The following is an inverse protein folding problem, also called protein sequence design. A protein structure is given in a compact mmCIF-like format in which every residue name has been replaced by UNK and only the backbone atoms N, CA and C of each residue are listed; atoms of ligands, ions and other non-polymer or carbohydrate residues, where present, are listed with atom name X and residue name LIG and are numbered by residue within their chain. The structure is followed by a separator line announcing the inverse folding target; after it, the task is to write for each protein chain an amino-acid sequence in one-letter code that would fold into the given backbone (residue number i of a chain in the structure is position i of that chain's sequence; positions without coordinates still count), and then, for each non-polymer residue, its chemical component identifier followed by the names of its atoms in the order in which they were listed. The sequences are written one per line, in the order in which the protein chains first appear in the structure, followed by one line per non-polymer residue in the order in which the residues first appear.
data_IF_426512356480
#
_entry.id   IF_426512356480
#
_cell.length_a   1.000
_cell.length_b   1.000
_cell.length_c   1.000
_cell.angle_alpha   90.00
_cell.angle_beta   90.00
_cell.angle_gamma   90.00
#
_symmetry.space_group_name_H-M   'P 1'
#
loop_
_entity.id
_entity.type
_entity.pdbx_description
1 polymer ?
#
# COMPACT_ATOMS: atom_id res chain seq x y z
N UNK A 1 -3.99 -17.22 -13.50
CA UNK A 1 -3.50 -18.09 -15.10
C UNK A 1 -2.35 -16.52 -14.83
N UNK A 2 -1.41 -17.37 -15.61
CA UNK A 2 -0.09 -16.19 -16.04
C UNK A 2 -0.23 -15.64 -16.85
N UNK A 3 -0.70 -14.56 -16.91
CA UNK A 3 -0.35 -13.43 -19.00
C UNK A 3 0.03 -14.20 -19.55
N UNK A 4 -0.08 -14.38 -20.89
CA UNK A 4 0.68 -14.10 -22.01
C UNK A 4 1.54 -13.28 -22.66
N UNK A 5 2.60 -13.51 -23.28
CA UNK A 5 3.95 -12.72 -23.53
C UNK A 5 2.79 -11.41 -24.76
N UNK A 6 2.27 -11.90 -25.20
CA UNK A 6 1.30 -10.99 -26.09
C UNK A 6 0.49 -10.13 -24.95
N UNK A 7 -0.30 -10.40 -24.44
CA UNK A 7 -1.26 -9.45 -23.41
C UNK A 7 0.26 -8.71 -22.89
N UNK A 8 1.06 -9.06 -22.22
CA UNK A 8 2.01 -7.78 -21.84
C UNK A 8 2.58 -6.92 -22.59
N UNK A 9 3.05 -7.19 -23.96
CA UNK A 9 3.06 -6.56 -24.83
C UNK A 9 2.32 -5.31 -25.20
N UNK A 10 1.10 -5.84 -25.82
CA UNK A 10 0.12 -5.35 -25.33
C UNK A 10 -0.46 -4.14 -24.09
N UNK A 11 -0.47 -4.74 -23.04
CA UNK A 11 -0.49 -3.39 -21.86
C UNK A 11 0.97 -2.63 -21.73
N UNK A 12 1.82 -3.32 -22.49
CA UNK A 12 3.30 -2.08 -22.14
C UNK A 12 3.14 -1.22 -23.80
N UNK A 13 2.38 -1.58 -25.01
CA UNK A 13 2.12 -0.34 -26.31
C UNK A 13 1.11 0.55 -25.20
N UNK A 14 -0.04 0.01 -24.67
CA UNK A 14 -1.32 0.79 -24.53
C UNK A 14 -0.24 1.93 -23.35
N UNK A 15 0.38 1.30 -22.22
CA UNK A 15 1.02 1.73 -21.28
C UNK A 15 1.61 3.30 -21.90
N UNK A 16 2.58 2.92 -23.13
CA UNK A 16 3.46 4.14 -24.07
C UNK A 16 2.20 5.06 -24.56
N UNK A 17 1.41 4.52 -25.10
CA UNK A 17 0.21 5.40 -25.92
C UNK A 17 -0.47 6.21 -25.11
N UNK A 18 -0.74 6.19 -23.92
CA UNK A 18 -1.35 6.64 -23.00
C UNK A 18 -0.48 7.80 -22.21
N UNK A 19 0.74 7.68 -22.19
CA UNK A 19 1.85 8.82 -21.54
C UNK A 19 1.72 9.26 -22.49
N UNK A 20 2.41 9.42 -24.08
CA UNK A 20 2.59 9.91 -24.86
C UNK A 20 1.50 11.08 -25.09
N UNK A 21 0.13 10.64 -25.04
CA UNK A 21 -0.72 11.46 -25.02
C UNK A 21 -0.79 12.37 -23.78
N UNK A 22 -0.83 12.23 -22.71
CA UNK A 22 -1.23 12.85 -21.32
C UNK A 22 0.45 13.39 -21.19
N UNK A 23 1.86 13.24 -21.74
CA UNK A 23 3.04 13.90 -21.82
C UNK A 23 2.47 14.91 -23.12
N UNK A 24 1.86 15.23 -24.02
CA UNK A 24 1.49 15.93 -25.24
C UNK A 24 0.78 17.69 -24.45
N UNK A 25 -0.59 16.94 -23.67
CA UNK A 25 -1.08 17.65 -23.28
C UNK A 25 -0.62 18.78 -22.00
N UNK A 26 0.52 17.76 -21.22
CA UNK A 26 1.23 18.36 -20.48
C UNK A 26 2.18 19.70 -20.69
N UNK A 27 2.62 19.10 -21.99
CA UNK A 27 3.67 19.93 -23.02
C UNK A 27 2.63 21.38 -23.35
N UNK A 28 1.14 21.00 -23.65
CA UNK A 28 0.62 22.17 -23.96
C UNK A 28 0.48 22.80 -23.00
N UNK A 29 -0.01 22.69 -21.90
CA UNK A 29 -0.08 23.53 -20.10
C UNK A 29 1.24 24.40 -20.20
N UNK A 30 2.05 23.69 -19.81
CA UNK A 30 3.79 24.31 -20.04
C UNK A 30 3.97 25.52 -21.20
N UNK A 31 3.60 25.05 -22.51
CA UNK A 31 3.93 26.18 -23.17
C UNK A 31 3.44 27.44 -23.20
N UNK A 32 2.03 27.69 -22.16
CA UNK A 32 1.58 28.44 -21.52
C UNK A 32 2.05 29.12 -20.42
N UNK A 33 3.07 28.77 -19.73
CA UNK A 33 3.65 28.46 -18.50
C UNK A 33 2.69 28.80 -17.16
N UNK A 34 2.20 27.52 -17.28
CA UNK A 34 1.39 27.03 -16.45
C UNK A 34 1.38 25.68 -15.85
N UNK A 35 1.49 25.27 -14.66
CA UNK A 35 1.36 23.79 -14.15
C UNK A 35 0.56 22.82 -14.69
N UNK A 36 0.92 21.64 -14.28
CA UNK A 36 0.11 20.69 -15.19
C UNK A 36 -0.10 19.74 -14.17
N UNK A 37 -1.63 19.54 -13.19
CA UNK A 37 -1.68 18.85 -12.09
C UNK A 37 -2.61 17.21 -13.02
N UNK A 38 -2.42 16.12 -12.51
CA UNK A 38 -3.18 15.17 -12.69
C UNK A 38 -4.11 14.69 -11.26
N UNK A 39 -5.47 14.49 -11.66
CA UNK A 39 -6.26 13.48 -10.62
C UNK A 39 -5.82 11.98 -10.66
N UNK A 40 -5.36 11.26 -9.75
CA UNK A 40 -5.11 10.11 -9.80
C UNK A 40 -6.22 8.72 -9.88
N UNK A 41 -7.70 9.72 -9.33
CA UNK A 41 -8.47 8.92 -8.54
C UNK A 41 -8.33 8.46 -7.40
N UNK A 42 -8.03 6.93 -6.89
CA UNK A 42 -8.40 6.91 -5.56
C UNK A 42 -6.69 7.28 -5.06
N UNK A 43 -5.53 6.73 -5.50
CA UNK A 43 -4.57 7.04 -4.74
C UNK A 43 -3.44 6.71 -6.11
N UNK A 44 -2.24 6.08 -6.22
CA UNK A 44 -1.18 5.61 -6.81
C UNK A 44 -0.87 4.49 -7.52
N UNK A 45 -2.69 3.79 -7.37
CA UNK A 45 -2.74 2.74 -8.48
C UNK A 45 -3.68 3.25 -9.59
N UNK A 46 -3.98 4.50 -9.69
CA UNK A 46 -3.84 5.75 -10.70
C UNK A 46 -2.65 5.99 -11.40
N UNK A 47 -1.25 5.76 -11.00
CA UNK A 47 -0.48 5.62 -12.05
C UNK A 47 -0.49 4.26 -12.96
N UNK A 48 -0.96 3.11 -12.61
CA UNK A 48 -0.22 1.70 -13.20
C UNK A 48 -1.42 2.01 -14.70
N UNK A 49 -2.12 2.93 -15.26
CA UNK A 49 -2.44 2.85 -16.51
C UNK A 49 -1.30 3.74 -17.48
N UNK A 50 -0.59 4.44 -16.97
CA UNK A 50 1.50 5.11 -17.22
C UNK A 50 2.28 3.80 -17.28
N UNK A 51 2.03 2.93 -16.12
CA UNK A 51 3.20 2.00 -15.92
C UNK A 51 4.71 2.96 -15.94
N UNK A 52 5.66 2.15 -15.74
CA UNK A 52 6.76 2.32 -15.71
C UNK A 52 7.11 3.68 -16.46
N UNK A 53 6.41 4.46 -17.43
CA UNK A 53 6.13 5.75 -18.41
C UNK A 53 5.76 6.93 -17.52
N UNK A 54 5.23 6.54 -16.29
CA UNK A 54 4.45 7.84 -15.70
C UNK A 54 5.64 9.24 -15.82
N UNK A 55 6.53 8.88 -14.93
CA UNK A 55 7.68 9.84 -14.71
C UNK A 55 7.74 10.98 -16.54
N UNK A 56 7.93 10.04 -17.26
CA UNK A 56 8.05 10.88 -18.55
C UNK A 56 6.72 11.30 -18.69
N UNK A 57 5.60 11.39 -18.79
CA UNK A 57 4.66 12.70 -18.58
C UNK A 57 5.53 13.98 -18.23
N UNK A 58 5.87 14.54 -17.17
CA UNK A 58 6.55 15.33 -16.46
C UNK A 58 5.33 16.21 -15.66
N UNK A 59 4.81 15.66 -15.07
CA UNK A 59 3.45 16.63 -14.46
C UNK A 59 4.04 17.17 -13.34
N UNK A 60 3.28 18.59 -12.98
CA UNK A 60 4.03 19.24 -11.60
C UNK A 60 3.53 18.62 -10.90
N UNK A 61 2.56 18.09 -10.67
CA UNK A 61 1.60 17.68 -9.68
C UNK A 61 0.68 16.92 -9.61
N UNK A 62 0.11 15.50 -8.51
CA UNK A 62 -0.79 14.69 -8.62
C UNK A 62 -1.54 14.84 -7.59
N UNK A 63 -2.81 14.37 -7.29
CA UNK A 63 -4.14 14.58 -6.66
C UNK A 63 -4.77 13.15 -6.33
N UNK A 64 -4.68 13.04 -5.11
CA UNK A 64 -5.23 11.64 -4.71
C UNK A 64 -6.40 11.85 -3.35
N UNK A 65 -7.71 10.91 -3.23
CA UNK A 65 -8.29 10.70 -2.30
C UNK A 65 -7.75 10.16 -0.93
N UNK A 66 -7.82 11.35 -0.23
CA UNK A 66 -7.03 10.76 1.49
C UNK A 66 -8.69 10.52 2.25
N UNK A 67 -8.15 9.08 2.83
CA UNK A 67 -9.62 8.71 3.13
C UNK A 67 -8.36 7.98 4.70
N UNK A 68 -7.45 7.47 4.68
CA UNK A 68 -7.33 6.69 5.09
C UNK A 68 -5.41 6.95 5.58
N UNK A 69 -4.51 6.46 6.55
CA UNK A 69 -3.56 6.18 6.50
C UNK A 69 -2.30 5.82 5.30
N UNK A 70 -3.29 4.38 4.98
CA UNK A 70 -2.62 3.93 3.35
C UNK A 70 -2.55 4.95 2.05
N UNK A 71 -3.89 5.61 1.88
CA UNK A 71 -4.05 6.35 0.58
C UNK A 71 -3.73 7.45 1.06
N UNK A 72 -3.29 8.43 2.03
CA UNK A 72 -2.19 9.17 2.34
C UNK A 72 -0.60 8.95 1.77
N UNK A 73 -0.44 7.76 2.43
CA UNK A 73 1.21 7.14 2.07
C UNK A 73 1.54 7.18 0.82
N UNK A 74 -0.05 6.51 0.18
CA UNK A 74 0.41 6.17 -1.13
C UNK A 74 0.86 6.98 -2.11
N UNK A 75 -0.17 8.35 -1.96
CA UNK A 75 0.03 9.43 -2.87
C UNK A 75 0.91 10.23 -2.51
N UNK A 76 2.04 10.03 -0.74
CA UNK A 76 3.11 10.99 -0.69
C UNK A 76 4.02 10.35 -1.16
N UNK A 77 4.21 9.14 -1.80
CA UNK A 77 5.06 7.93 -2.25
C UNK A 77 5.54 8.30 -3.98
N UNK A 78 4.39 8.95 -4.22
CA UNK A 78 4.08 9.14 -6.22
C UNK A 78 5.28 10.31 -6.62
N UNK A 79 6.37 9.66 -7.55
CA UNK A 79 7.99 9.92 -7.65
C UNK A 79 6.85 10.36 -9.04
N UNK A 80 8.43 11.80 -9.38
CA UNK A 80 8.90 12.31 -10.26
C UNK A 80 7.78 13.27 -10.98
N UNK A 81 6.57 14.24 -9.31
CA UNK A 81 6.34 15.20 -9.66
C UNK A 81 6.74 16.13 -8.60
N UNK A 82 6.59 17.48 -8.83
CA UNK A 82 7.13 18.40 -7.68
C UNK A 82 6.39 17.92 -6.45
N UNK A 83 5.02 17.88 -6.25
CA UNK A 83 4.22 17.98 -5.19
C UNK A 83 3.11 16.97 -5.43
N UNK A 84 2.68 16.81 -4.03
CA UNK A 84 1.34 16.03 -3.74
C UNK A 84 0.33 16.39 -3.47
N UNK A 85 -0.95 16.06 -3.04
CA UNK A 85 -2.46 16.97 -3.07
C UNK A 85 -3.07 15.70 -2.69
N UNK A 86 -3.54 15.67 -1.45
CA UNK A 86 -4.42 14.72 -0.70
C UNK A 86 -5.66 15.54 -0.99
N UNK A 87 -7.02 14.91 -1.25
CA UNK A 87 -8.33 15.77 -0.93
C UNK A 87 -9.48 14.73 -0.14
N UNK A 88 -9.81 15.50 0.59
CA UNK A 88 -10.80 14.81 1.90
C UNK A 88 -12.08 14.86 1.30
N UNK A 89 -12.38 14.00 0.67
CA UNK A 89 -13.83 12.98 0.18
C UNK A 89 -14.30 12.64 1.16
N UNK A 90 -15.38 12.40 1.67
CA UNK A 90 -16.36 11.61 1.92
C UNK A 90 -16.96 10.92 1.04
N UNK A 91 -16.94 10.35 0.65
CA UNK A 91 -17.19 8.80 -0.52
C UNK A 91 -18.12 9.37 -0.70
N UNK A 92 -18.42 9.57 -2.21
CA UNK A 92 -19.43 9.82 -3.35
C UNK A 92 -20.36 10.22 -2.95
N UNK A 93 -21.08 11.30 -3.53
CA UNK A 93 -22.17 12.14 -3.85
C UNK A 93 -22.55 10.74 -4.71
N UNK A 94 -24.18 10.69 -4.69
CA UNK A 94 -24.75 11.63 -3.47
C UNK A 94 -25.60 10.41 -2.17
N UNK A 95 -24.39 9.73 -1.78
CA UNK A 95 -24.42 8.73 -0.84
C UNK A 95 -24.63 9.54 0.52
N UNK A 96 -23.41 9.99 0.28
CA UNK A 96 -23.39 10.94 1.83
C UNK A 96 -23.44 12.12 2.05
N UNK A 97 -23.82 12.84 1.04
CA UNK A 97 -24.55 14.05 0.78
C UNK A 97 -26.06 14.04 0.73
N UNK A 98 -26.99 13.33 1.03
CA UNK A 98 -28.46 12.94 1.11
C UNK A 98 -29.01 12.63 2.64
N UNK A 99 -30.25 12.90 2.87
CA UNK A 99 -30.79 13.14 4.04
C UNK A 99 -30.98 11.51 4.30
N UNK A 100 -30.01 11.70 5.54
CA UNK A 100 -29.69 10.71 6.60
C UNK A 100 -28.17 10.50 6.16
N UNK A 101 -27.75 10.69 5.47
CA UNK A 101 -26.15 10.77 5.49
C UNK A 101 -25.01 11.17 6.45
N UNK A 102 -24.27 11.23 7.12
CA UNK A 102 -23.10 12.17 7.87
C UNK A 102 -21.67 12.37 7.28
N UNK A 103 -21.57 13.15 6.29
CA UNK A 103 -20.73 13.56 5.75
C UNK A 103 -19.51 14.21 6.58
N UNK A 104 -20.20 15.18 7.90
CA UNK A 104 -19.23 15.64 9.04
C UNK A 104 -18.47 14.57 9.65
N UNK A 105 -19.33 13.31 9.95
CA UNK A 105 -18.68 12.17 10.69
C UNK A 105 -17.81 11.52 9.86
N UNK A 106 -18.20 11.27 8.65
CA UNK A 106 -17.32 10.64 7.87
C UNK A 106 -15.51 11.35 7.24
N UNK A 107 -16.40 12.48 7.23
CA UNK A 107 -14.62 13.78 6.63
C UNK A 107 -13.66 13.31 7.90
N UNK A 108 -14.38 13.52 9.65
CA UNK A 108 -13.82 13.28 10.65
C UNK A 108 -13.38 12.04 10.59
N UNK A 109 -14.07 10.58 10.49
CA UNK A 109 -13.38 9.44 10.60
C UNK A 109 -12.06 9.45 9.89
N UNK A 110 -12.10 9.95 8.37
CA UNK A 110 -10.96 9.98 7.32
C UNK A 110 -10.18 10.67 7.72
N UNK A 111 -10.13 11.69 8.20
CA UNK A 111 -8.72 12.45 8.57
C UNK A 111 -8.55 12.09 10.07
N UNK A 112 -8.85 11.83 10.63
CA UNK A 112 -8.52 10.88 12.19
C UNK A 112 -7.62 9.37 11.73
N UNK A 113 -7.67 8.89 10.63
CA UNK A 113 -7.31 7.67 9.93
C UNK A 113 -6.05 8.08 9.21
N UNK A 114 -5.91 9.06 8.44
CA UNK A 114 -5.09 9.34 7.46
C UNK A 114 -4.33 10.45 8.53
N UNK A 115 -4.23 11.32 9.36
CA UNK A 115 -3.38 12.28 10.16
C UNK A 115 -2.22 11.62 10.92
N UNK A 116 -2.55 9.91 10.91
CA UNK A 116 -1.44 9.15 11.61
C UNK A 116 -0.40 9.03 10.64
N UNK A 117 -0.50 8.78 9.52
CA UNK A 117 0.33 9.13 8.57
C UNK A 117 1.34 10.36 8.05
N UNK A 118 0.69 11.44 8.23
CA UNK A 118 1.08 12.42 7.45
C UNK A 118 2.70 12.85 8.43
N UNK A 119 2.99 12.33 9.54
CA UNK A 119 4.14 12.49 10.00
C UNK A 119 5.32 12.03 9.32
N UNK A 120 4.44 10.62 8.90
CA UNK A 120 5.94 10.09 7.96
C UNK A 120 5.83 10.27 6.83
N UNK A 121 4.77 10.28 6.26
CA UNK A 121 4.32 10.60 4.77
C UNK A 121 3.87 11.80 4.65
N UNK A 122 4.44 13.20 4.47
CA UNK A 122 3.63 14.69 4.35
C UNK A 122 3.36 14.34 3.23
N UNK A 123 2.34 14.78 3.08
CA UNK A 123 1.75 15.40 1.61
C UNK A 123 1.93 17.25 1.60
N UNK A 124 2.05 17.68 0.60
CA UNK A 124 2.20 18.84 0.54
C UNK A 124 1.23 20.15 0.47
N UNK A 125 -0.17 19.24 0.15
CA UNK A 125 -1.19 20.33 0.22
C UNK A 125 -1.99 18.97 0.30
N UNK A 126 -3.42 19.53 1.31
CA UNK A 126 -4.65 18.67 1.40
C UNK A 126 -6.01 20.04 1.61
N UNK A 127 -6.63 19.43 0.81
CA UNK A 127 -8.03 19.87 0.79
C UNK A 127 -9.19 19.33 0.37
N UNK A 128 -10.28 19.96 0.18
CA UNK A 128 -11.68 19.04 0.05
C UNK A 128 -11.64 19.11 -1.64
N UNK A 129 -11.82 17.73 -2.60
CA UNK A 129 -12.11 17.61 -3.68
C UNK A 129 -13.55 16.97 -3.75
N UNK A 130 -14.07 17.84 -4.31
CA UNK A 130 -15.98 17.70 -4.71
C UNK A 130 -16.32 18.66 -4.85
N UNK A 131 -18.08 18.54 -5.12
CA UNK A 131 -18.76 18.96 -6.18
C UNK A 131 -19.54 20.63 -5.06
N UNK A 132 -18.57 21.29 -4.93
CA UNK A 132 -18.65 22.79 -3.59
C UNK A 132 -20.55 22.45 -3.65
N UNK A 133 -20.74 22.65 -4.98
CA UNK A 133 -22.48 23.21 -5.18
C UNK A 133 -23.16 22.18 -3.76
N UNK A 134 -22.56 20.92 -4.06
CA UNK A 134 -22.86 19.92 -2.98
C UNK A 134 -23.20 20.21 -1.67
N UNK A 135 -21.72 20.23 -1.20
CA UNK A 135 -21.24 20.31 0.03
C UNK A 135 -21.43 21.81 0.47
N UNK A 136 -22.06 22.86 -0.09
CA UNK A 136 -22.44 24.15 0.08
C UNK A 136 -23.86 24.09 1.30
N UNK A 137 -24.49 23.07 0.92
CA UNK A 137 -26.13 22.73 1.36
C UNK A 137 -25.74 22.03 2.82
N UNK A 138 -24.33 21.72 2.92
CA UNK A 138 -24.02 21.49 4.29
C UNK A 138 -22.93 22.29 5.30
N UNK A 139 -23.72 23.17 5.75
CA UNK A 139 -22.49 24.43 6.52
C UNK A 139 -21.56 23.69 6.83
N UNK A 140 -22.26 22.82 8.17
CA UNK A 140 -21.15 21.93 9.03
C UNK A 140 -20.15 21.09 9.04
N UNK A 141 -20.32 20.46 7.66
CA UNK A 141 -19.33 19.64 6.49
C UNK A 141 -18.39 21.22 5.73
N UNK A 142 -18.34 22.04 5.94
CA UNK A 142 -17.55 23.03 5.45
C UNK A 142 -16.71 23.89 6.53
N UNK A 143 -17.60 23.67 8.09
CA UNK A 143 -16.59 24.18 8.77
C UNK A 143 -15.88 23.20 9.31
N UNK A 144 -15.87 21.11 9.11
CA UNK A 144 -15.42 20.35 9.46
C UNK A 144 -14.00 20.40 8.59
N UNK A 145 -14.25 20.52 7.14
CA UNK A 145 -13.33 20.79 6.27
C UNK A 145 -12.22 22.05 6.66
N UNK A 146 -12.25 23.09 6.97
CA UNK A 146 -11.56 24.13 7.28
C UNK A 146 -11.07 23.84 8.84
N UNK A 147 -11.73 22.94 9.73
CA UNK A 147 -10.79 22.41 11.22
C UNK A 147 -9.65 21.66 10.31
N UNK A 148 -9.97 20.52 9.70
CA UNK A 148 -8.70 19.72 9.42
C UNK A 148 -7.82 20.40 8.70
N UNK A 149 -8.10 21.18 7.84
CA UNK A 149 -7.12 22.35 6.79
C UNK A 149 -6.27 22.95 8.10
N UNK A 150 -7.14 23.43 9.33
CA UNK A 150 -6.47 24.18 10.05
C UNK A 150 -5.14 23.20 11.19
N UNK A 151 -5.57 22.10 11.47
CA UNK A 151 -4.98 21.02 11.95
C UNK A 151 -3.86 20.42 10.85
N UNK A 152 -4.28 20.56 9.23
CA UNK A 152 -3.18 19.79 8.77
C UNK A 152 -1.89 21.20 8.32
N UNK A 153 -2.57 22.22 8.35
CA UNK A 153 -1.40 23.70 8.21
C UNK A 153 -0.21 23.55 9.43
N UNK A 154 -1.50 23.44 10.58
CA UNK A 154 -0.03 23.98 11.78
C UNK A 154 0.73 22.39 12.08
N UNK A 155 0.27 20.86 11.30
CA UNK A 155 0.94 20.08 11.44
C UNK A 155 2.46 20.37 10.38
N UNK A 156 1.90 20.72 9.09
CA UNK A 156 3.04 21.49 8.38
C UNK A 156 3.94 22.17 8.71
N UNK A 157 3.65 23.01 9.16
CA UNK A 157 4.46 24.51 9.77
C UNK A 157 5.30 24.11 10.94
N UNK A 158 4.77 23.27 11.89
CA UNK A 158 5.84 22.29 12.64
C UNK A 158 7.04 21.69 12.44
N UNK A 159 6.54 20.96 11.07
CA UNK A 159 7.50 20.33 10.31
C UNK A 159 8.62 20.91 9.73
N UNK A 160 8.48 22.16 9.66
CA UNK A 160 9.43 22.95 8.89
C UNK A 160 10.61 22.97 9.98
N UNK A 161 11.95 22.33 9.30
CA UNK A 161 12.85 22.36 9.51
C UNK A 161 13.14 21.16 10.66
N UNK A 162 12.13 20.59 11.21
CA UNK A 162 12.36 19.50 12.20
C UNK A 162 12.27 18.09 11.17
N UNK A 163 13.12 17.23 12.10
CA UNK A 163 12.79 16.13 11.68
C UNK A 163 12.24 14.92 12.53
N UNK A 164 11.27 13.85 12.28
CA UNK A 164 10.66 13.13 13.14
C UNK A 164 11.84 11.97 13.84
N UNK A 165 11.24 11.72 14.99
CA UNK A 165 12.10 10.83 15.41
C UNK A 165 11.55 9.45 14.84
N UNK A 166 12.87 8.32 14.27
CA UNK A 166 12.32 6.71 13.50
C UNK A 166 13.37 6.07 14.36
N UNK A 167 13.25 4.70 14.01
CA UNK A 167 14.15 4.11 14.14
C UNK A 167 15.19 3.92 13.45
N UNK A 168 16.83 3.59 13.67
CA UNK A 168 17.83 3.83 12.71
C UNK A 168 17.57 3.21 11.32
N UNK A 169 16.69 2.38 11.10
CA UNK A 169 16.75 1.28 9.87
C UNK A 169 15.16 1.53 9.16
N UNK A 170 15.38 1.29 8.28
CA UNK A 170 13.93 1.66 7.37
C UNK A 170 13.52 0.44 7.26
N UNK A 171 11.99 0.35 7.08
CA UNK A 171 11.36 -0.65 6.58
C UNK A 171 10.80 -0.64 5.22
N UNK A 172 11.17 -2.10 4.62
CA UNK A 172 10.64 -1.76 2.79
C UNK A 172 9.75 -2.43 2.73
N UNK A 173 8.65 -1.95 1.58
CA UNK A 173 7.78 -2.55 0.97
C UNK A 173 7.99 -3.32 -0.01
N UNK A 174 7.97 -4.60 -0.63
CA UNK A 174 8.38 -5.04 -1.63
C UNK A 174 6.92 -4.77 -2.75
N UNK A 175 7.17 -4.19 -3.70
CA UNK A 175 6.18 -3.68 -4.67
C UNK A 175 6.25 -4.02 -6.22
N UNK A 176 5.01 -4.24 -6.88
CA UNK A 176 5.07 -4.25 -7.96
C UNK A 176 4.54 -2.99 -9.25
N UNK A 177 4.28 -2.09 -8.75
CA UNK A 177 3.97 -0.92 -9.32
C UNK A 177 3.98 -0.66 -10.39
N UNK A 178 3.50 0.38 -11.45
CA UNK A 178 3.91 0.24 -12.81
C UNK A 178 3.76 -1.62 -13.48
N UNK A 179 3.61 -2.37 -13.21
CA UNK A 179 3.77 -3.69 -13.72
C UNK A 179 2.11 -4.35 -13.26
N UNK A 180 1.89 -3.85 -12.84
CA UNK A 180 0.25 -4.63 -11.93
C UNK A 180 -0.49 -5.21 -12.87
N UNK A 181 -1.10 -4.06 -13.87
CA UNK A 181 -1.69 -4.43 -15.71
C UNK A 181 -1.29 -5.57 -16.37
N UNK A 182 0.46 -5.92 -16.19
CA UNK A 182 1.12 -6.93 -16.63
C UNK A 182 0.37 -8.63 -16.41
N UNK A 183 0.17 -8.18 -14.87
CA UNK A 183 0.03 -9.24 -14.11
C UNK A 183 -2.15 -9.93 -14.17
N UNK A 184 -2.20 -8.60 -14.21
CA UNK A 184 -3.86 -8.81 -13.31
C UNK A 184 -4.64 -8.62 -14.97
N UNK A 185 -4.37 -10.20 -15.65
CA UNK A 185 -5.01 -10.61 -16.73
C UNK A 185 -6.84 -10.71 -16.10
N UNK A 186 -7.15 -10.78 -15.27
CA UNK A 186 -8.46 -11.06 -15.05
C UNK A 186 -8.67 -10.87 -13.61
N UNK A 187 -9.04 -9.08 -13.63
CA UNK A 187 -9.14 -8.00 -12.58
C UNK A 187 -10.63 -8.12 -12.60
N UNK A 188 -11.37 -8.48 -13.95
CA UNK A 188 -13.20 -8.23 -14.17
C UNK A 188 -13.77 -9.42 -12.77
N UNK A 189 -12.99 -10.44 -12.12
CA UNK A 189 -13.79 -10.62 -10.64
C UNK A 189 -12.84 -10.13 -9.63
N UNK A 190 -13.88 -8.73 -8.86
CA UNK A 190 -13.49 -8.36 -7.85
C UNK A 190 -12.94 -9.32 -6.38
N UNK A 191 -13.18 -10.22 -6.50
CA UNK A 191 -13.10 -11.10 -5.06
C UNK A 191 -11.53 -11.42 -5.02
N UNK A 192 -10.79 -11.80 -5.92
CA UNK A 192 -9.09 -11.97 -6.36
C UNK A 192 -8.34 -10.66 -5.81
N UNK A 193 -8.56 -9.88 -6.66
CA UNK A 193 -7.76 -8.78 -6.46
C UNK A 193 -8.35 -7.89 -5.03
N UNK A 194 -9.78 -8.29 -4.09
CA UNK A 194 -9.53 -7.24 -3.17
C UNK A 194 -9.06 -8.02 -2.31
N UNK A 195 -9.06 -9.20 -2.01
CA UNK A 195 -8.23 -10.14 -1.07
C UNK A 195 -6.48 -9.91 -0.88
N UNK A 196 -6.06 -9.43 -1.93
CA UNK A 196 -4.49 -9.35 -2.01
C UNK A 196 -4.59 -7.75 -1.66
N UNK A 197 -5.10 -6.96 -2.36
CA UNK A 197 -4.85 -4.95 -1.56
C UNK A 197 -5.38 -5.41 -0.23
N UNK A 198 -6.44 -5.50 0.58
CA UNK A 198 -6.80 -5.56 1.87
C UNK A 198 -5.55 -6.37 2.67
N UNK A 199 -4.50 -6.83 2.35
CA UNK A 199 -3.43 -7.90 2.42
C UNK A 199 -2.74 -6.42 2.60
N UNK A 200 -2.20 -5.67 1.57
CA UNK A 200 -1.32 -4.93 1.46
C UNK A 200 -1.59 -3.56 1.78
N UNK A 201 -3.14 -3.17 2.61
CA UNK A 201 -3.66 -2.07 2.60
C UNK A 201 -3.41 -2.05 4.54
N UNK A 202 -3.60 -3.54 4.78
CA UNK A 202 -3.87 -3.92 5.85
C UNK A 202 -2.15 -3.55 6.62
N UNK A 203 -1.23 -4.13 5.85
CA UNK A 203 0.17 -3.70 6.30
C UNK A 203 0.56 -2.41 6.02
N UNK A 204 0.20 -1.54 5.07
CA UNK A 204 0.79 0.17 5.55
C UNK A 204 -0.38 0.35 6.37
N UNK A 205 -1.63 0.30 6.99
CA UNK A 205 -2.26 0.76 8.14
C UNK A 205 -2.02 0.52 9.09
N UNK A 206 -1.02 -0.89 9.47
CA UNK A 206 -0.60 -1.23 10.46
C UNK A 206 1.20 -0.27 10.72
N UNK A 207 1.38 0.18 10.13
CA UNK A 207 2.95 0.46 9.72
C UNK A 207 2.33 2.74 9.97
N UNK A 208 0.95 2.81 9.32
CA UNK A 208 0.89 4.36 9.50
C UNK A 208 0.79 5.07 11.10
N UNK A 209 1.52 5.78 11.75
CA UNK A 209 2.21 6.58 12.68
C UNK A 209 3.26 5.52 13.44
N UNK A 210 3.31 4.51 13.07
CA UNK A 210 4.50 3.90 13.13
C UNK A 210 5.74 4.53 13.74
N UNK A 211 6.67 4.66 14.34
CA UNK A 211 8.36 5.14 14.40
C UNK A 211 8.96 4.63 13.75
N UNK A 212 8.50 4.59 12.23
CA UNK A 212 9.86 3.91 11.07
C UNK A 212 9.52 5.08 9.66
N UNK A 213 10.40 4.41 9.06
CA UNK A 213 10.50 5.19 7.81
C UNK A 213 10.22 4.29 7.04
N UNK A 214 9.29 4.26 6.00
CA UNK A 214 8.54 2.99 5.20
C UNK A 214 8.91 3.51 3.59
N UNK A 215 9.12 2.83 3.14
CA UNK A 215 9.74 2.96 1.54
C UNK A 215 8.96 1.80 0.36
N UNK A 216 8.72 2.09 -0.64
CA UNK A 216 8.86 1.18 -1.19
C UNK A 216 9.67 0.87 -2.56
N UNK A 217 10.09 -0.24 -2.20
CA UNK A 217 11.48 -0.87 -3.56
C UNK A 217 10.72 -1.75 -4.20
N UNK A 218 11.10 -1.74 -5.65
CA UNK A 218 10.74 -2.76 -6.71
C UNK A 218 11.99 -3.84 -6.81
N UNK A 219 11.01 -4.89 -7.35
CA UNK A 219 12.40 -6.52 -7.77
C UNK A 219 13.15 -5.58 -8.74
N UNK A 220 12.89 -4.31 -9.23
CA UNK A 220 14.14 -4.01 -10.39
C UNK A 220 15.34 -3.37 -9.45
N UNK A 221 15.19 -2.62 -7.99
CA UNK A 221 15.93 -1.99 -6.87
C UNK A 221 16.57 -3.34 -6.27
N UNK A 222 15.75 -4.81 -5.79
CA UNK A 222 16.21 -5.99 -5.31
C UNK A 222 16.96 -6.36 -6.05
N UNK A 223 17.22 -6.26 -7.57
CA UNK A 223 18.44 -6.86 -8.48
C UNK A 223 19.65 -5.97 -8.43
N UNK A 224 19.21 -4.59 -8.11
CA UNK A 224 20.43 -3.45 -8.38
C UNK A 224 20.99 -3.25 -6.78
N UNK A 225 20.54 -4.16 -6.12
CA UNK A 225 20.98 -4.00 -4.59
C UNK A 225 20.38 -3.84 -3.62
N UNK A 226 19.75 -3.85 -2.30
CA UNK A 226 19.13 -3.62 -1.56
C UNK A 226 19.79 -2.43 -0.52
N UNK A 227 19.35 -1.35 -0.60
CA UNK A 227 19.74 -0.52 0.13
C UNK A 227 20.07 -0.69 1.24
N UNK A 228 21.45 -0.04 2.06
CA UNK A 228 22.06 -0.67 3.23
C UNK A 228 21.13 -0.04 4.61
N UNK A 229 20.54 0.85 4.32
CA UNK A 229 19.62 1.61 5.96
C UNK A 229 18.36 1.12 5.83
N UNK A 230 18.19 -0.22 4.63
CA UNK A 230 16.94 -0.90 4.96
C UNK A 230 17.35 -1.93 5.95
N UNK A 231 16.66 -1.98 7.30
CA UNK A 231 16.62 -2.90 8.20
C UNK A 231 15.46 -4.33 7.63
N UNK A 232 14.21 -4.20 7.36
CA UNK A 232 13.16 -5.12 7.35
C UNK A 232 12.71 -4.90 5.89
N UNK A 233 12.55 -5.73 5.08
CA UNK A 233 11.23 -5.96 4.20
C UNK A 233 10.32 -7.52 4.25
N UNK A 234 9.11 -6.42 3.83
CA UNK A 234 7.37 -6.95 3.58
C UNK A 234 7.33 -7.08 2.33
N UNK A 235 6.94 -8.31 2.02
CA UNK A 235 6.24 -8.93 0.98
C UNK A 235 5.43 -9.32 1.25
N UNK A 236 4.27 -8.28 0.45
CA UNK A 236 2.32 -8.76 0.78
C UNK A 236 1.81 -9.29 0.17
N UNK A 237 1.26 -10.32 -0.08
CA UNK A 237 0.53 -11.54 -0.45
C UNK A 237 0.97 -12.76 -1.13
N UNK A 238 0.41 -13.71 -1.69
CA UNK A 238 0.70 -14.42 -2.11
C UNK A 238 1.85 -14.72 -3.15
N UNK A 239 2.59 -15.87 -3.48
CA UNK A 239 3.43 -15.98 -4.31
C UNK A 239 2.62 -15.57 -5.82
N UNK A 240 3.46 -15.34 -7.01
CA UNK A 240 2.65 -15.57 -8.08
C UNK A 240 1.23 -14.28 -8.17
N UNK A 241 0.89 -13.66 -7.14
CA UNK A 241 0.44 -12.11 -7.77
C UNK A 241 0.95 -11.28 -7.76
N UNK A 242 0.30 -9.85 -8.75
CA UNK A 242 0.61 -8.31 -9.33
C UNK A 242 1.34 -8.14 -7.76
N UNK A 243 0.53 -8.24 -6.49
CA UNK A 243 1.12 -7.46 -5.47
C UNK A 243 2.38 -7.96 -4.26
N UNK A 244 2.22 -9.25 -4.71
CA UNK A 244 3.84 -9.95 -4.14
C UNK A 244 4.72 -10.23 -5.12
N UNK A 245 4.64 -9.76 -6.17
CA UNK A 245 5.92 -9.99 -7.60
C UNK A 245 5.80 -10.82 -8.64
N UNK A 246 5.14 -11.79 -8.39
CA UNK A 246 4.48 -12.81 -9.17
C UNK A 246 5.60 -13.53 -9.90
N UNK A 247 6.06 -13.40 -11.06
CA UNK A 247 7.17 -13.94 -11.73
C UNK A 247 8.74 -13.26 -11.29
N UNK A 248 8.44 -12.28 -10.76
CA UNK A 248 9.58 -12.16 -10.13
C UNK A 248 10.51 -12.89 -8.84
N UNK A 249 9.41 -13.77 -8.09
CA UNK A 249 10.07 -14.68 -7.47
C UNK A 249 10.51 -15.89 -8.18
N UNK A 250 10.70 -16.30 -9.54
CA UNK A 250 11.23 -16.68 -10.07
C UNK A 250 12.67 -16.68 -10.58
N UNK A 251 13.15 -14.93 -10.61
CA UNK A 251 14.38 -14.75 -10.82
C UNK A 251 15.59 -15.53 -9.68
N UNK A 252 16.86 -16.19 -10.26
CA UNK A 252 17.44 -16.15 -9.46
C UNK A 252 18.38 -15.14 -8.85
N UNK A 253 18.42 -13.69 -9.28
CA UNK A 253 19.10 -12.89 -8.94
C UNK A 253 18.25 -12.40 -7.53
N UNK A 254 17.05 -11.87 -8.12
CA UNK A 254 16.12 -11.75 -6.57
C UNK A 254 15.99 -12.40 -5.54
N UNK A 255 15.74 -13.66 -5.87
CA UNK A 255 16.20 -14.96 -4.47
C UNK A 255 17.48 -14.86 -3.90
N UNK A 256 18.60 -14.07 -4.99
CA UNK A 256 19.65 -15.08 -3.89
C UNK A 256 20.37 -12.87 -3.35
N UNK A 257 19.59 -12.23 -3.67
CA UNK A 257 19.54 -10.79 -2.97
C UNK A 257 18.58 -10.51 -2.23
N UNK A 258 17.36 -11.45 -1.84
CA UNK A 258 16.87 -11.10 -0.60
C UNK A 258 17.59 -12.28 0.49
N UNK A 259 17.66 -13.21 -0.09
CA UNK A 259 18.72 -14.79 0.79
C UNK A 259 19.92 -14.06 1.68
N UNK A 260 20.57 -13.26 1.08
CA UNK A 260 21.73 -12.36 1.00
C UNK A 260 21.49 -11.63 2.27
N UNK A 261 20.30 -10.93 1.73
CA UNK A 261 20.02 -9.64 2.82
C UNK A 261 19.52 -10.42 3.97
N UNK A 262 19.19 -11.40 4.12
CA UNK A 262 18.30 -12.15 5.32
C UNK A 262 19.94 -12.53 5.99
N UNK A 263 20.81 -12.84 4.83
CA UNK A 263 22.34 -14.05 5.83
C UNK A 263 22.80 -12.84 6.57
N UNK A 264 23.04 -11.78 5.89
CA UNK A 264 23.70 -10.35 6.26
C UNK A 264 22.86 -9.53 7.78
N UNK A 265 21.84 -10.15 8.52
CA UNK A 265 20.88 -10.02 9.42
C UNK A 265 19.74 -9.03 9.00
N UNK A 266 19.47 -8.80 8.05
CA UNK A 266 18.15 -8.21 7.43
C UNK A 266 16.71 -8.99 7.96
N UNK A 267 15.89 -8.54 8.36
CA UNK A 267 14.41 -9.04 8.88
C UNK A 267 13.79 -9.09 7.00
N UNK A 268 13.18 -10.36 7.08
CA UNK A 268 11.95 -10.65 6.45
C UNK A 268 10.67 -10.73 6.97
N UNK A 269 9.69 -9.91 6.58
CA UNK A 269 8.34 -10.49 6.91
C UNK A 269 7.23 -11.30 5.77
N UNK A 270 6.97 -11.89 5.95
CA UNK A 270 5.65 -12.68 4.53
C UNK A 270 4.52 -12.17 5.24
N UNK A 271 3.64 -12.38 4.03
CA UNK A 271 2.42 -12.47 4.34
C UNK A 271 1.97 -12.55 3.43
N UNK A 272 1.05 -14.29 3.20
CA UNK A 272 0.86 -14.98 1.89
C UNK A 272 2.35 -16.28 1.98
N UNK A 273 2.50 -16.82 0.29
CA UNK A 273 3.30 -17.72 0.42
C UNK A 273 4.29 -17.44 -0.89
N UNK A 274 5.46 -17.60 0.39
CA UNK A 274 7.25 -17.80 -0.64
C UNK A 274 7.80 -19.04 -0.80
N UNK A 275 7.13 -19.31 -2.36
CA UNK A 275 7.95 -20.45 -2.74
C UNK A 275 9.16 -20.75 -2.40
N UNK A 276 10.08 -19.43 -3.03
CA UNK A 276 11.31 -20.16 -3.28
C UNK A 276 12.17 -18.97 -1.72
N UNK A 277 11.17 -19.31 -0.31
CA UNK A 277 12.19 -18.85 0.49
C UNK A 277 11.18 -20.07 1.48
N UNK A 278 11.22 -20.55 1.34
CA UNK A 278 10.20 -21.62 2.26
C UNK A 278 11.62 -22.55 3.20
N UNK A 279 12.49 -22.82 2.51
CA UNK A 279 13.55 -23.76 2.68
C UNK A 279 14.17 -22.84 3.94
N UNK A 280 14.71 -21.49 3.60
CA UNK A 280 15.31 -20.73 4.63
C UNK A 280 14.34 -20.09 6.24
N UNK A 281 13.24 -19.68 5.52
CA UNK A 281 12.28 -19.63 6.56
C UNK A 281 11.34 -20.68 7.32
N UNK A 282 11.95 -22.47 6.71
CA UNK A 282 12.01 -23.45 7.64
C UNK A 282 9.92 -23.27 7.42
N UNK A 283 9.47 -23.20 6.80
CA UNK A 283 7.79 -22.53 6.50
C UNK A 283 7.26 -23.81 4.74
N UNK A 284 6.03 -24.29 5.44
CA UNK A 284 5.40 -24.90 3.83
C UNK A 284 3.73 -24.20 4.28
N UNK A 285 3.29 -24.65 2.63
CA UNK A 285 1.43 -24.20 2.85
C UNK A 285 1.18 -25.42 1.90
N UNK A 286 0.08 -25.84 2.64
CA UNK A 286 -0.49 -26.52 2.42
C UNK A 286 -2.31 -25.75 1.94
N UNK A 287 -2.61 -25.96 0.16
CA UNK A 287 -3.79 -25.21 -0.13
C UNK A 287 -4.50 -26.40 -0.83
N UNK A 288 -5.65 -26.82 -0.46
CA UNK A 288 -6.58 -27.83 -1.01
C UNK A 288 -7.74 -27.44 -1.53
N UNK A 289 -8.81 -27.32 -2.71
CA UNK A 289 -9.85 -27.72 -2.59
C UNK A 289 -10.67 -27.68 -1.37
N UNK A 290 -11.39 -26.54 -1.11
CA UNK A 290 -12.24 -26.70 0.02
C UNK A 290 -11.69 -26.88 2.10
N UNK A 291 -10.26 -26.73 1.69
CA UNK A 291 -9.90 -26.40 2.89
C UNK A 291 -10.22 -25.45 3.39
N UNK A 292 -10.28 -24.98 4.79
CA UNK A 292 -10.96 -23.67 5.39
C UNK A 292 -9.80 -23.26 6.90
N UNK A 293 -9.75 -22.48 7.26
CA UNK A 293 -9.01 -22.00 8.23
C UNK A 293 -9.98 -21.51 9.49
N UNK A 294 -10.03 -21.97 10.84
CA UNK A 294 -10.63 -21.07 11.86
C UNK A 294 -10.45 -19.67 11.93
N UNK A 295 -11.09 -18.88 12.20
CA UNK A 295 -11.69 -17.54 12.36
C UNK A 295 -10.37 -16.73 13.27
N UNK A 296 -10.28 -17.71 14.72
CA UNK A 296 -9.54 -17.15 15.77
C UNK A 296 -8.38 -18.29 15.64
N UNK A 297 -7.31 -17.88 16.26
CA UNK A 297 -5.93 -19.18 16.12
C UNK A 297 -5.51 -18.42 17.46
N UNK A 298 -5.34 -19.79 18.48
CA UNK A 298 -4.68 -19.43 19.34
C UNK A 298 -3.45 -19.33 19.40
N UNK A 299 -2.53 -18.37 20.87
CA UNK A 299 -1.28 -17.57 20.43
C UNK A 299 -0.85 -18.14 21.72
N UNK A 300 0.89 -17.80 21.52
CA UNK A 300 1.75 -17.90 22.79
C UNK A 300 1.23 -16.49 23.42
N UNK A 301 0.84 -16.72 24.59
CA UNK A 301 0.52 -15.63 25.51
C UNK A 301 1.79 -14.68 26.27
N UNK A 302 2.95 -15.80 26.17
CA UNK A 302 4.26 -15.23 26.97
C UNK A 302 5.20 -15.13 26.22
N UNK A 303 4.92 -14.90 24.35
CA UNK A 303 5.75 -14.21 23.70
C UNK A 303 5.65 -12.57 23.63
N UNK A 304 7.19 -12.12 23.76
CA UNK A 304 6.78 -10.33 24.12
C UNK A 304 6.34 -9.97 22.55
N UNK A 305 6.20 -10.53 21.46
CA UNK A 305 5.43 -9.73 20.73
C UNK A 305 3.49 -9.46 20.78
N UNK A 306 3.28 -10.61 21.28
CA UNK A 306 1.74 -10.91 22.14
C UNK A 306 1.62 -10.47 23.78
N UNK A 307 2.49 -9.76 24.07
CA UNK A 307 2.57 -9.60 25.49
C UNK A 307 1.86 -7.93 25.61
N UNK A 308 0.54 -8.17 25.61
CA UNK A 308 0.00 -6.85 25.88
C UNK A 308 -1.08 -7.58 27.27
N UNK A 309 -1.83 -7.01 28.03
CA UNK A 309 -2.42 -6.77 28.80
C UNK A 309 -4.14 -7.55 28.39
N UNK A 310 -4.76 -6.75 27.19
CA UNK A 310 -5.92 -6.85 26.70
C UNK A 310 -5.86 -8.03 26.43
N UNK A 311 -4.96 -9.00 25.51
CA UNK A 311 -4.12 -10.20 24.94
C UNK A 311 -5.24 -11.47 25.50
N UNK A 312 -6.43 -12.09 24.75
CA UNK A 312 -7.30 -12.75 25.55
C UNK A 312 -6.44 -14.36 25.38
N UNK A 313 -5.53 -14.66 24.67
CA UNK A 313 -4.85 -15.74 23.75
C UNK A 313 -5.31 -15.94 22.60
N UNK A 314 -6.50 -15.22 21.81
CA UNK A 314 -7.02 -15.61 20.45
C UNK A 314 -6.97 -14.14 19.55
N UNK A 315 -6.30 -14.51 17.86
CA UNK A 315 -6.38 -13.36 17.28
C UNK A 315 -7.18 -14.07 15.95
N UNK A 316 -8.13 -12.62 15.95
CA UNK A 316 -8.84 -12.92 14.76
C UNK A 316 -7.77 -12.71 13.62
N UNK A 317 -7.20 -13.82 12.68
CA UNK A 317 -6.94 -13.44 11.18
C UNK A 317 -7.75 -13.51 10.13
N UNK A 318 -9.08 -13.62 10.35
CA UNK A 318 -10.48 -14.23 9.09
C UNK A 318 -10.45 -15.62 8.70
N UNK A 319 -11.11 -15.98 8.06
CA UNK A 319 -10.85 -17.77 7.49
C UNK A 319 -10.09 -17.22 6.75
N UNK A 320 -9.51 -18.36 6.42
CA UNK A 320 -8.85 -18.50 5.19
C UNK A 320 -9.11 -20.18 4.06
N UNK A 321 -7.84 -20.08 3.39
CA UNK A 321 -8.17 -21.48 2.54
C UNK A 321 -6.71 -21.98 2.43
N UNK A 322 -5.89 -21.80 3.08
CA UNK A 322 -5.09 -22.04 3.04
C UNK A 322 -3.48 -22.29 4.84
N UNK A 323 -3.33 -23.41 5.19
CA UNK A 323 -2.74 -24.06 6.51
C UNK A 323 -0.91 -23.39 5.94
N UNK A 324 -0.20 -22.53 7.16
CA UNK A 324 1.28 -22.83 6.61
C UNK A 324 1.67 -24.15 8.17
N UNK A 325 2.39 -24.95 7.66
CA UNK A 325 3.16 -26.08 8.46
C UNK A 325 4.66 -25.14 8.54
N UNK A 326 5.32 -25.90 9.81
CA UNK A 326 6.26 -25.16 10.25
C UNK A 326 7.22 -26.72 9.80
N UNK A 327 8.72 -26.72 8.62
CA UNK A 327 9.23 -27.07 8.69
C UNK A 327 10.76 -27.27 9.00
N UNK A 328 11.31 -28.20 10.22
CA UNK A 328 12.52 -28.12 10.68
C UNK A 328 12.72 -27.58 11.97
N UNK A 329 13.52 -27.41 12.85
CA UNK A 329 13.72 -27.30 14.54
C UNK A 329 13.96 -25.66 14.75
N UNK A 330 14.14 -24.46 13.43
CA UNK A 330 14.71 -23.27 13.81
C UNK A 330 13.38 -21.93 13.72
N UNK A 331 11.98 -22.50 13.79
CA UNK A 331 11.60 -21.49 13.98
C UNK A 331 10.46 -21.40 15.57
N UNK A 332 9.44 -20.29 15.65
CA UNK A 332 9.04 -20.27 16.86
C UNK A 332 7.25 -20.57 16.26
N UNK A 333 6.66 -21.07 16.92
CA UNK A 333 5.17 -20.95 16.45
C UNK A 333 4.50 -20.11 17.24
N UNK A 334 3.94 -18.65 16.84
CA UNK A 334 3.53 -17.58 17.88
C UNK A 334 1.56 -17.82 17.62
N UNK A 335 1.41 -18.45 16.72
CA UNK A 335 -0.42 -18.47 16.58
C UNK A 335 -0.19 -19.77 15.90
N UNK A 336 -1.71 -20.32 16.25
CA UNK A 336 -2.47 -21.56 15.76
C UNK A 336 -3.50 -21.84 15.27
N UNK A 337 -3.87 -22.25 14.31
CA UNK A 337 -5.44 -22.74 13.62
C UNK A 337 -5.55 -23.96 14.41
N UNK A 338 -6.56 -23.61 14.98
CA UNK A 338 -7.85 -24.70 16.09
C UNK A 338 -6.29 -25.78 16.53
N UNK A 339 -6.91 -26.86 16.74
CA UNK A 339 -5.73 -28.25 16.91
C UNK A 339 -4.94 -28.55 16.76
N UNK A 340 -4.70 -28.33 15.43
CA UNK A 340 -3.46 -28.87 14.54
C UNK A 340 -2.57 -28.41 14.68
N UNK A 341 -1.64 -28.25 15.37
CA UNK A 341 -0.14 -28.30 15.88
C UNK A 341 0.72 -29.85 15.32
N UNK A 342 1.07 -29.19 14.57
CA UNK A 342 1.99 -30.01 14.35
C UNK A 342 3.73 -29.41 14.37
#
# INVERSE_FOLDING_TARGET
RVPSKEFKDFIEFQQQEVCALAKELVDIVHSYGKEAMMFLGDHWIGTEPYGKYFKSIGLDAVVGSVGSGVTLRMISDIEGVKYTEGRLLPYFFPDVFCPGGDPIGEARTNWLKARRAVLRSPLDRIGYGGYLKLASNWPGFIDEIQNVVGEFRQIHENMQGTKSYVAPFKVAILNCWGHQRKWMSNQVHHSIYHRETYSAEGVLECLSGMPFDVEFINFDDVRSGIPKDIGVIINVGDAYTAFSGAENWIDEKVVTAIRKFVDEGGGFIGVGRYFQLSDVMGVDREMGFSLSTDKYNTCDPHHFILEDESFTGKIDFGEGTSRIYAQGKHYQILAQDGEYSQ
#
